data_IF_261421748302
#
_entry.id   IF_261421748302
#
_cell.length_a   1.000
_cell.length_b   1.000
_cell.length_c   1.000
_cell.angle_alpha   90.00
_cell.angle_beta   90.00
_cell.angle_gamma   90.00
#
_symmetry.space_group_name_H-M   'P 1'
#
loop_
_entity.id
_entity.type
_entity.pdbx_description
1 polymer ?
#
# COMPACT_ATOMS: atom_id res chain seq x y z
N UNK A 1 22.31 13.24 16.62
CA UNK A 1 22.27 12.05 15.44
C UNK A 1 23.58 10.95 15.61
N UNK A 2 23.18 9.37 14.97
CA UNK A 2 23.69 8.88 14.68
C UNK A 2 24.09 8.40 13.31
N UNK A 3 25.36 8.65 12.94
CA UNK A 3 26.45 7.98 11.43
C UNK A 3 25.53 9.09 10.64
N UNK A 4 25.60 10.24 10.92
CA UNK A 4 25.43 11.46 9.62
C UNK A 4 25.72 11.06 8.45
N UNK A 5 27.11 10.49 8.05
CA UNK A 5 27.82 10.45 7.23
C UNK A 5 27.39 9.29 6.33
N UNK A 6 26.62 8.09 6.74
CA UNK A 6 25.66 6.80 6.50
C UNK A 6 25.60 7.14 5.48
N UNK A 7 25.38 6.58 3.92
CA UNK A 7 25.17 6.56 2.53
C UNK A 7 24.05 5.72 2.66
N UNK A 8 22.36 6.55 2.33
CA UNK A 8 21.19 5.42 2.24
C UNK A 8 20.76 5.33 1.19
N UNK A 9 20.87 6.27 0.22
CA UNK A 9 20.53 6.48 -1.42
C UNK A 9 22.33 5.80 -2.08
N UNK A 10 22.33 4.95 -2.37
CA UNK A 10 23.92 4.94 -3.52
C UNK A 10 23.49 6.17 -4.55
N UNK A 11 22.87 5.95 -5.39
CA UNK A 11 22.37 6.50 -6.47
C UNK A 11 22.82 8.06 -7.01
N UNK A 12 21.61 8.29 -5.99
CA UNK A 12 21.92 9.87 -5.65
C UNK A 12 23.02 10.53 -4.42
N UNK A 13 23.95 9.23 -3.99
CA UNK A 13 24.50 9.64 -2.78
C UNK A 13 24.53 10.23 -1.39
N UNK A 14 22.55 10.32 -1.09
CA UNK A 14 21.86 11.28 -0.08
C UNK A 14 22.58 10.03 0.89
N UNK A 15 23.42 10.74 2.25
CA UNK A 15 23.21 10.20 3.60
C UNK A 15 22.27 10.70 4.31
N UNK A 16 22.52 10.27 5.28
CA UNK A 16 21.34 10.02 6.29
C UNK A 16 21.24 11.94 7.04
N UNK A 17 22.36 12.53 7.19
CA UNK A 17 22.31 13.98 7.29
C UNK A 17 21.30 14.57 6.29
N UNK A 18 21.39 13.82 4.87
CA UNK A 18 20.66 14.39 4.49
C UNK A 18 19.37 14.86 4.03
N UNK A 19 18.68 13.61 4.35
CA UNK A 19 17.14 12.90 4.68
C UNK A 19 16.88 13.27 5.74
N UNK A 20 17.24 14.02 7.03
CA UNK A 20 17.04 14.52 8.15
C UNK A 20 16.98 16.44 8.01
N UNK A 21 17.75 16.61 7.19
CA UNK A 21 17.63 17.80 6.20
C UNK A 21 16.48 18.52 5.40
N UNK A 22 16.21 17.68 4.88
CA UNK A 22 15.19 17.32 3.96
C UNK A 22 14.20 17.38 4.77
N UNK A 23 13.48 16.42 5.75
CA UNK A 23 12.24 16.18 6.79
C UNK A 23 12.26 17.46 7.53
N UNK A 24 13.34 17.98 7.98
CA UNK A 24 13.31 19.52 8.32
C UNK A 24 12.82 20.51 7.32
N UNK A 25 13.25 20.77 6.23
CA UNK A 25 12.92 21.70 5.31
C UNK A 25 11.28 21.39 4.72
N UNK A 26 11.06 20.26 4.68
CA UNK A 26 9.28 20.41 4.63
C UNK A 26 8.44 20.22 5.59
N UNK A 27 8.79 20.44 6.76
CA UNK A 27 8.53 19.73 8.64
C UNK A 27 6.68 19.85 8.46
N UNK A 28 6.20 21.33 7.81
CA UNK A 28 5.51 21.53 7.74
C UNK A 28 4.16 20.95 6.84
N UNK A 29 5.06 20.45 5.82
CA UNK A 29 4.21 19.53 5.31
C UNK A 29 3.67 18.22 5.56
N UNK A 30 5.08 17.38 5.81
CA UNK A 30 5.33 16.03 6.16
C UNK A 30 4.29 16.26 7.57
N UNK A 31 4.30 16.99 8.65
CA UNK A 31 3.85 17.14 9.88
C UNK A 31 1.76 17.15 9.37
N UNK A 32 1.27 17.92 8.96
CA UNK A 32 0.12 18.27 8.22
C UNK A 32 -0.39 16.47 7.62
N UNK A 33 0.53 15.84 7.19
CA UNK A 33 -0.02 14.44 7.08
C UNK A 33 0.44 13.32 8.03
N UNK A 34 1.42 13.66 8.73
CA UNK A 34 2.11 12.35 9.98
C UNK A 34 1.44 12.52 11.27
N UNK A 35 1.57 14.35 11.84
CA UNK A 35 1.35 14.89 12.64
C UNK A 35 0.44 14.05 13.65
N UNK A 36 0.51 13.63 14.74
CA UNK A 36 -0.09 13.50 16.02
C UNK A 36 -0.98 11.95 15.94
N UNK A 37 -0.21 11.15 14.57
CA UNK A 37 -0.71 10.47 14.18
C UNK A 37 0.24 9.11 14.82
N UNK A 38 -0.56 7.86 15.29
CA UNK A 38 0.11 6.92 15.53
C UNK A 38 0.91 6.17 14.26
N UNK A 39 2.22 5.77 13.95
CA UNK A 39 2.75 5.26 13.10
C UNK A 39 3.99 4.14 13.21
N UNK A 40 3.66 3.33 12.00
CA UNK A 40 4.71 2.06 12.07
C UNK A 40 5.85 2.50 11.33
N UNK A 41 7.16 1.94 12.49
CA UNK A 41 8.35 2.66 11.76
C UNK A 41 9.26 1.38 11.05
N UNK A 42 9.35 2.05 9.63
CA UNK A 42 9.27 1.11 8.42
C UNK A 42 11.43 1.32 8.39
N UNK A 43 11.83 0.64 8.90
CA UNK A 43 13.85 1.40 9.44
C UNK A 43 14.32 0.44 8.01
N UNK A 44 15.13 1.28 7.32
CA UNK A 44 16.32 0.93 6.93
C UNK A 44 17.80 1.44 6.96
N UNK A 45 17.48 0.31 8.32
CA UNK A 45 18.88 0.53 9.00
C UNK A 45 20.23 0.42 8.27
N UNK A 46 20.38 -0.22 7.16
CA UNK A 46 21.52 -0.67 6.12
C UNK A 46 21.43 0.00 5.29
N UNK A 47 20.63 0.80 4.59
CA UNK A 47 20.09 2.11 3.53
C UNK A 47 19.11 0.77 2.73
N UNK A 48 18.84 1.24 1.35
CA UNK A 48 17.74 1.27 0.94
C UNK A 48 18.14 -0.29 -0.13
N UNK A 49 19.54 -0.97 -0.20
CA UNK A 49 19.72 -1.81 -1.02
C UNK A 49 19.57 -3.08 0.39
N UNK A 50 18.94 -2.98 1.88
CA UNK A 50 18.74 -4.17 2.74
C UNK A 50 17.40 -4.00 2.86
N UNK A 51 16.21 -5.21 3.85
CA UNK A 51 15.53 -5.36 3.85
C UNK A 51 14.93 -4.55 4.69
N UNK A 52 13.91 -4.00 5.04
CA UNK A 52 13.76 -2.80 5.83
C UNK A 52 13.08 -3.69 7.09
N UNK A 53 13.08 -2.91 8.48
CA UNK A 53 12.93 -3.65 9.69
C UNK A 53 11.48 -3.25 9.65
N UNK A 54 10.35 -3.70 10.15
CA UNK A 54 9.32 -2.83 10.75
C UNK A 54 9.25 -3.14 12.29
N UNK A 55 8.84 -1.94 12.60
CA UNK A 55 9.10 -1.41 14.08
C UNK A 55 7.66 -1.01 14.39
N UNK A 56 6.62 -1.72 15.07
CA UNK A 56 5.67 -1.11 15.68
C UNK A 56 5.50 -0.67 17.30
N UNK A 57 6.54 -0.74 17.88
CA UNK A 57 6.60 -1.22 19.32
C UNK A 57 7.55 0.30 19.35
N UNK A 58 7.53 1.49 19.91
CA UNK A 58 8.14 2.76 19.79
C UNK A 58 9.33 1.94 20.74
N UNK A 59 10.91 2.50 20.45
CA UNK A 59 12.04 1.91 21.47
C UNK A 59 11.62 2.28 22.73
N UNK A 60 11.75 1.39 23.88
CA UNK A 60 11.83 2.10 25.34
C UNK A 60 12.29 3.08 25.79
N UNK A 61 14.08 3.32 24.91
CA UNK A 61 14.53 4.60 25.20
C UNK A 61 14.23 5.82 24.08
N UNK A 62 12.84 6.25 23.96
CA UNK A 62 12.65 6.84 22.99
C UNK A 62 12.60 8.49 24.01
N UNK A 63 13.24 9.43 23.53
CA UNK A 63 12.93 11.05 23.67
C UNK A 63 12.00 11.74 24.51
N UNK A 64 11.69 12.29 25.15
CA UNK A 64 10.42 12.54 26.10
C UNK A 64 9.44 12.97 24.94
N UNK A 65 9.98 14.26 24.21
CA UNK A 65 9.65 14.70 22.73
C UNK A 65 8.36 14.11 21.84
N UNK A 66 8.66 12.74 22.22
CA UNK A 66 8.19 11.48 21.09
C UNK A 66 6.73 10.93 22.17
N UNK A 67 5.56 11.30 21.81
CA UNK A 67 4.47 10.76 22.51
C UNK A 67 4.58 9.44 21.83
N UNK A 68 3.45 8.72 22.42
CA UNK A 68 3.01 7.57 22.41
C UNK A 68 1.31 6.66 22.28
N UNK A 69 1.09 6.41 21.60
CA UNK A 69 -0.14 5.59 21.47
C UNK A 69 -0.14 4.27 21.43
N UNK A 70 -1.31 3.66 22.62
CA UNK A 70 -1.13 2.20 22.43
C UNK A 70 -2.06 1.98 21.19
N UNK A 71 -2.20 1.14 20.20
CA UNK A 71 -3.55 0.52 19.29
C UNK A 71 -3.42 -0.83 19.61
N UNK A 72 -4.52 -1.36 19.49
CA UNK A 72 -5.32 -2.77 19.73
C UNK A 72 -5.42 -3.06 17.96
N UNK A 73 -4.92 -4.10 17.58
CA UNK A 73 -5.08 -4.39 16.77
C UNK A 73 -6.28 -5.50 16.49
N UNK A 74 -6.56 -5.71 15.68
CA UNK A 74 -7.53 -6.58 14.78
C UNK A 74 -7.61 -8.02 15.00
N UNK A 75 -6.25 -8.78 15.31
CA UNK A 75 -5.68 -9.90 16.12
C UNK A 75 -5.68 -9.80 17.58
N UNK A 76 -5.92 -8.88 18.05
CA UNK A 76 -6.29 -9.10 19.51
C UNK A 76 -4.38 -8.87 20.52
N UNK A 77 -3.39 -8.17 19.36
CA UNK A 77 -2.11 -8.16 20.09
C UNK A 77 -2.85 -6.55 20.17
N UNK A 78 -1.27 -5.84 21.00
CA UNK A 78 -1.31 -4.46 20.92
C UNK A 78 0.16 -3.85 20.97
N UNK A 79 0.17 -2.67 20.47
CA UNK A 79 1.65 -2.05 20.61
C UNK A 79 1.16 -0.60 21.14
N UNK A 80 2.73 -0.15 21.39
CA UNK A 80 2.71 1.21 21.91
C UNK A 80 3.76 1.85 20.43
N UNK A 81 2.73 2.62 20.20
CA UNK A 81 3.72 3.21 18.25
C UNK A 81 3.90 4.56 18.83
N UNK A 82 4.66 5.09 18.06
CA UNK A 82 5.20 6.30 18.27
C UNK A 82 3.94 7.68 17.48
N UNK A 83 4.23 8.68 18.10
CA UNK A 83 3.41 9.29 17.74
C UNK A 83 4.09 11.13 17.13
N UNK A 84 4.42 11.56 16.10
CA UNK A 84 5.51 12.56 15.64
C UNK A 84 4.59 13.68 15.54
N UNK A 85 4.83 15.19 16.79
CA UNK A 85 4.26 16.74 16.14
C UNK A 85 4.61 17.82 15.88
N UNK A 86 6.07 17.47 16.26
CA UNK A 86 7.27 18.30 15.66
C UNK A 86 8.30 18.01 14.54
N UNK A 87 8.84 19.12 14.41
CA UNK A 87 10.10 19.03 13.48
C UNK A 87 11.33 17.86 14.46
N UNK A 88 11.19 18.37 15.78
CA UNK A 88 12.11 17.63 16.50
C UNK A 88 11.90 16.17 16.64
N UNK A 89 10.58 15.74 16.71
CA UNK A 89 10.01 14.13 16.03
C UNK A 89 10.34 13.34 15.03
N UNK A 90 10.27 13.96 13.66
CA UNK A 90 10.59 13.93 12.27
C UNK A 90 12.20 13.58 12.30
N UNK A 91 12.73 14.35 12.97
CA UNK A 91 14.50 14.57 12.63
C UNK A 91 14.66 12.81 13.67
N UNK A 92 13.82 12.40 14.62
CA UNK A 92 13.86 11.70 15.49
C UNK A 92 13.62 10.59 14.86
N UNK A 93 12.62 9.96 14.08
CA UNK A 93 12.10 8.96 13.35
C UNK A 93 12.94 8.88 12.13
N UNK A 94 13.74 9.75 11.81
CA UNK A 94 14.60 9.81 10.47
C UNK A 94 15.67 8.91 10.65
N UNK A 95 16.49 9.93 11.73
CA UNK A 95 17.47 9.44 12.43
C UNK A 95 17.41 7.51 13.08
N UNK A 96 16.41 7.21 13.07
CA UNK A 96 16.31 6.18 13.14
C UNK A 96 15.96 5.05 12.17
N UNK A 97 16.24 5.60 10.87
CA UNK A 97 15.73 4.83 9.46
C UNK A 97 15.06 5.12 8.62
N UNK A 98 13.95 5.71 9.49
CA UNK A 98 12.74 5.76 8.48
C UNK A 98 12.71 6.85 7.60
N UNK A 99 12.61 6.09 6.06
CA UNK A 99 12.26 7.01 4.73
C UNK A 99 11.06 7.60 4.71
N UNK A 100 9.91 6.03 4.57
CA UNK A 100 8.69 6.87 4.37
C UNK A 100 8.04 6.65 5.54
N UNK A 101 7.01 7.71 6.10
CA UNK A 101 6.38 8.04 7.14
C UNK A 101 5.06 7.62 6.85
N UNK A 102 4.44 6.19 7.81
CA UNK A 102 3.51 5.51 7.54
C UNK A 102 2.41 5.88 8.82
N UNK A 103 2.05 6.50 8.48
CA UNK A 103 0.98 6.67 9.67
C UNK A 103 -0.05 6.03 9.35
N UNK A 104 -1.39 5.54 10.65
CA UNK A 104 -2.77 5.41 10.85
C UNK A 104 -3.86 6.37 10.85
N UNK A 105 -5.02 6.26 10.02
CA UNK A 105 -5.53 7.50 9.39
C UNK A 105 -6.53 7.76 10.88
N UNK A 106 -6.04 7.31 11.88
CA UNK A 106 -6.29 8.20 13.36
C UNK A 106 -5.18 9.14 13.71
N UNK A 107 -6.07 10.12 14.66
CA UNK A 107 -5.08 10.79 15.93
C UNK A 107 -4.93 9.85 17.00
N UNK A 108 -3.93 10.05 17.85
CA UNK A 108 -3.37 9.84 19.21
C UNK A 108 -4.49 10.00 20.15
N UNK A 109 -5.42 10.44 19.87
CA UNK A 109 -6.55 11.53 20.56
C UNK A 109 -7.94 10.42 20.71
N UNK A 110 -7.99 9.41 19.53
CA UNK A 110 -8.98 9.39 19.18
C UNK A 110 -8.57 8.18 18.19
N UNK A 111 -8.49 6.89 19.00
CA UNK A 111 -7.84 5.49 17.83
C UNK A 111 -8.85 4.82 17.45
N UNK A 112 -10.26 5.29 17.32
CA UNK A 112 -11.43 4.04 16.91
C UNK A 112 -12.07 4.77 16.01
N UNK A 113 -12.06 6.32 15.51
CA UNK A 113 -12.65 7.22 14.55
C UNK A 113 -11.81 7.98 13.80
N UNK A 114 -11.49 7.24 12.34
CA UNK A 114 -10.61 7.73 11.16
C UNK A 114 -10.86 9.07 10.92
N UNK A 115 -9.92 10.40 10.83
CA UNK A 115 -10.44 11.17 10.23
C UNK A 115 -9.96 11.86 8.93
N UNK A 116 -9.25 10.54 7.99
CA UNK A 116 -9.48 10.63 6.97
C UNK A 116 -9.42 9.40 6.36
N UNK A 117 -10.40 9.36 4.82
CA UNK A 117 -10.80 8.74 4.28
C UNK A 117 -9.33 8.80 3.04
N UNK A 118 -8.80 7.54 2.55
CA UNK A 118 -7.87 7.02 1.30
C UNK A 118 -8.38 6.33 0.45
N UNK A 119 -8.13 7.34 -0.52
CA UNK A 119 -8.27 6.42 -2.09
C UNK A 119 -7.20 6.10 -2.48
N UNK A 120 -6.69 5.11 -3.23
CA UNK A 120 -5.11 4.77 -3.38
C UNK A 120 -5.56 4.19 -4.46
N UNK A 121 -5.43 4.97 -5.85
CA UNK A 121 -5.00 4.20 -7.37
C UNK A 121 -3.72 3.20 -7.51
N UNK A 122 -4.08 2.09 -7.15
CA UNK A 122 -2.81 1.43 -7.97
C UNK A 122 -3.03 0.05 -8.82
N UNK A 123 -1.92 0.91 -9.80
CA UNK A 123 -1.96 0.39 -11.22
C UNK A 123 -1.64 -0.74 -11.12
N UNK A 124 -2.36 -1.70 -11.93
CA UNK A 124 -1.80 -3.43 -12.43
C UNK A 124 -0.58 -3.35 -13.45
N UNK A 125 0.14 -4.17 -13.64
CA UNK A 125 0.87 -4.45 -14.60
C UNK A 125 0.11 -4.07 -15.84
N UNK A 126 1.34 -3.18 -16.67
CA UNK A 126 0.29 -3.23 -18.56
C UNK A 126 -0.46 -1.28 -18.22
N UNK A 127 -0.47 -1.33 -17.20
CA UNK A 127 -1.41 0.07 -16.95
C UNK A 127 -0.79 1.45 -17.25
N UNK A 128 -0.83 2.33 -18.12
CA UNK A 128 0.31 3.24 -18.37
C UNK A 128 -0.43 5.03 -17.14
N UNK A 129 0.45 5.09 -16.92
CA UNK A 129 0.75 6.71 -15.88
C UNK A 129 -0.76 7.64 -16.55
N UNK A 130 -1.08 7.29 -17.75
CA UNK A 130 -2.59 8.46 -18.24
C UNK A 130 -3.99 8.11 -17.91
N UNK A 131 -3.96 6.69 -17.89
CA UNK A 131 -5.01 5.84 -17.04
C UNK A 131 -5.22 5.99 -15.79
N UNK A 132 -3.85 6.07 -14.81
CA UNK A 132 -4.03 6.66 -13.42
C UNK A 132 -4.75 7.56 -13.09
N UNK A 133 -4.29 8.63 -13.83
CA UNK A 133 -4.80 9.89 -13.60
C UNK A 133 -6.00 10.40 -14.59
N UNK A 134 -6.46 9.47 -15.85
CA UNK A 134 -8.29 9.94 -15.73
C UNK A 134 -9.25 9.05 -14.68
N UNK A 135 -8.78 8.03 -14.31
CA UNK A 135 -9.21 7.57 -12.88
C UNK A 135 -9.05 8.26 -11.88
N UNK A 136 -8.18 8.95 -11.35
CA UNK A 136 -8.05 9.89 -10.23
C UNK A 136 -8.72 11.18 -10.63
N UNK A 137 -9.33 11.84 -12.15
CA UNK A 137 -10.35 12.48 -12.47
C UNK A 137 -11.81 12.39 -11.81
N UNK A 138 -11.47 10.90 -12.69
CA UNK A 138 -13.44 10.45 -11.90
C UNK A 138 -13.45 9.88 -10.30
N UNK A 139 -12.70 9.63 -9.81
CA UNK A 139 -12.36 9.79 -8.23
C UNK A 139 -12.82 11.09 -7.93
N UNK A 140 -12.22 12.16 -8.43
CA UNK A 140 -12.22 13.09 -7.90
C UNK A 140 -13.81 13.98 -8.23
N UNK A 141 -14.06 13.61 -9.11
CA UNK A 141 -15.69 13.51 -9.42
C UNK A 141 -16.80 13.09 -8.85
N UNK A 142 -16.70 11.59 -8.08
CA UNK A 142 -17.40 10.93 -7.32
C UNK A 142 -17.78 11.43 -6.51
N UNK A 143 -16.06 11.91 -5.26
CA UNK A 143 -15.62 12.81 -4.23
C UNK A 143 -16.55 14.19 -4.24
N UNK A 144 -16.23 15.20 -5.14
CA UNK A 144 -17.36 16.03 -5.01
C UNK A 144 -18.75 16.16 -4.84
N UNK A 145 -19.39 14.79 -5.90
CA UNK A 145 -21.07 14.58 -5.82
C UNK A 145 -21.23 14.09 -4.70
N UNK A 146 -20.02 13.75 -3.74
CA UNK A 146 -20.64 13.51 -2.19
C UNK A 146 -20.18 14.10 -0.98
N UNK A 147 -20.29 15.79 -1.71
CA UNK A 147 -19.28 17.19 -0.53
C UNK A 147 -18.11 16.41 -0.22
N UNK A 148 -17.12 16.05 -0.69
CA UNK A 148 -15.68 15.23 -0.08
C UNK A 148 -15.09 16.39 -0.97
N UNK A 149 -13.44 16.66 -0.65
CA UNK A 149 -12.77 17.57 -1.00
C UNK A 149 -11.36 16.34 -1.09
N UNK A 150 -11.12 15.73 -2.37
CA UNK A 150 -9.87 15.05 -2.58
C UNK A 150 -8.76 15.47 -2.76
N UNK A 151 -7.50 15.46 -1.82
CA UNK A 151 -6.26 15.93 -1.94
C UNK A 151 -5.25 15.12 -2.72
N UNK A 152 -4.49 15.18 -4.11
CA UNK A 152 -4.20 14.60 -4.94
C UNK A 152 -2.82 14.49 -4.21
N UNK A 153 -1.87 13.51 -4.60
CA UNK A 153 -0.26 13.08 -4.17
C UNK A 153 -0.20 11.96 -5.38
N UNK A 154 1.28 12.12 -5.38
CA UNK A 154 2.34 10.93 -5.94
C UNK A 154 1.79 10.03 -4.85
N UNK A 155 2.18 8.46 -5.19
CA UNK A 155 2.28 7.48 -3.84
C UNK A 155 3.83 7.58 -3.98
N UNK A 156 4.61 7.83 -4.80
CA UNK A 156 5.86 7.94 -4.88
C UNK A 156 6.74 6.84 -5.41
N UNK A 157 5.70 6.19 -5.82
CA UNK A 157 6.07 4.85 -7.10
C UNK A 157 5.31 4.78 -7.89
N UNK A 158 4.12 4.00 -8.49
CA UNK A 158 3.69 3.77 -9.86
C UNK A 158 1.99 4.63 -9.58
N UNK A 159 1.59 5.23 -8.61
CA UNK A 159 0.40 5.14 -8.39
C UNK A 159 -0.41 6.97 -7.89
N UNK A 160 -0.92 6.84 -7.50
CA UNK A 160 -1.86 8.23 -7.29
C UNK A 160 -2.78 8.05 -5.52
N UNK A 161 -2.20 8.36 -4.67
CA UNK A 161 -3.45 8.89 -3.28
C UNK A 161 -4.26 10.16 -3.34
N UNK A 162 -5.61 10.05 -2.96
CA UNK A 162 -6.32 10.98 -2.84
C UNK A 162 -6.67 11.14 -1.26
N UNK A 163 -6.18 12.04 -0.47
CA UNK A 163 -6.15 12.24 1.18
C UNK A 163 -7.46 12.75 1.13
N UNK A 164 -8.68 12.45 1.61
CA UNK A 164 -9.59 13.22 2.43
C UNK A 164 -10.02 13.27 3.59
N UNK A 165 -10.25 14.43 4.28
CA UNK A 165 -10.69 15.45 5.87
C UNK A 165 -11.92 14.35 5.85
N UNK A 166 -11.67 13.83 6.99
CA UNK A 166 -13.15 13.56 7.44
C UNK A 166 -13.90 13.53 8.24
N UNK A 167 -14.92 13.89 9.05
CA UNK A 167 -15.33 13.88 10.63
C UNK A 167 -14.76 12.64 11.52
N UNK A 168 -14.44 12.76 12.47
CA UNK A 168 -14.24 11.51 13.46
C UNK A 168 -15.38 11.22 13.99
N UNK A 169 -16.20 10.26 13.36
CA UNK A 169 -17.12 9.84 14.20
C UNK A 169 -17.54 8.45 13.63
N UNK A 170 -17.37 7.78 12.67
CA UNK A 170 -17.41 6.88 11.72
C UNK A 170 -16.52 6.09 12.09
N UNK A 171 -16.60 4.16 12.90
CA UNK A 171 -15.71 3.75 12.45
C UNK A 171 -14.82 2.68 11.59
N UNK A 172 -13.65 2.25 11.91
CA UNK A 172 -13.34 1.28 10.41
C UNK A 172 -14.10 1.10 9.63
N UNK A 173 -15.06 0.37 10.10
CA UNK A 173 -15.60 -0.56 9.06
C UNK A 173 -16.57 0.31 8.44
N UNK A 174 -17.01 1.60 8.80
CA UNK A 174 -17.75 2.44 8.10
C UNK A 174 -17.25 2.97 7.03
N UNK A 175 -16.11 3.74 7.72
CA UNK A 175 -15.03 4.26 6.86
C UNK A 175 -14.59 3.69 5.54
N UNK A 176 -14.21 2.11 5.50
CA UNK A 176 -13.63 1.11 4.84
C UNK A 176 -15.18 0.92 3.75
N UNK A 177 -16.45 0.85 4.37
CA UNK A 177 -17.34 1.02 3.51
C UNK A 177 -17.48 1.87 2.60
N UNK A 178 -17.37 2.99 3.08
CA UNK A 178 -17.56 4.55 2.07
C UNK A 178 -16.71 4.34 1.33
N UNK A 179 -15.58 4.00 1.34
CA UNK A 179 -14.07 3.79 0.40
C UNK A 179 -14.59 2.34 -0.14
N UNK A 180 -15.68 1.54 -0.28
CA UNK A 180 -15.75 0.33 -1.13
C UNK A 180 -16.84 0.89 -2.06
N UNK A 181 -17.84 2.04 -1.63
CA UNK A 181 -18.46 2.54 -2.32
C UNK A 181 -18.30 3.31 -3.30
N UNK A 182 -17.00 3.88 -3.01
CA UNK A 182 -16.48 4.82 -3.49
C UNK A 182 -15.94 4.23 -5.14
N UNK A 183 -14.89 2.89 -4.77
CA UNK A 183 -14.29 2.67 -5.58
C UNK A 183 -15.45 1.78 -6.59
N UNK A 184 -16.75 0.81 -6.28
CA UNK A 184 -17.22 0.45 -7.13
C UNK A 184 -17.83 1.61 -7.87
N UNK A 185 -18.14 3.12 -7.56
CA UNK A 185 -19.26 4.00 -8.36
C UNK A 185 -17.52 4.10 -9.23
N UNK A 186 -16.34 4.76 -8.84
CA UNK A 186 -14.98 4.74 -10.06
C UNK A 186 -15.17 3.74 -11.04
N UNK A 187 -15.40 2.44 -10.32
CA UNK A 187 -15.38 1.25 -11.99
C UNK A 187 -16.56 1.04 -12.52
N UNK A 188 -18.07 1.83 -11.95
CA UNK A 188 -18.86 2.18 -12.78
C UNK A 188 -18.77 3.39 -13.98
N UNK A 189 -17.94 4.45 -13.15
CA UNK A 189 -17.56 5.33 -14.47
C UNK A 189 -16.55 5.59 -15.26
N UNK A 190 -15.63 4.87 -14.92
CA UNK A 190 -14.88 4.36 -15.23
C UNK A 190 -14.15 2.65 -15.78
N UNK A 191 -15.24 2.32 -16.80
CA UNK A 191 -15.44 0.58 -17.19
C UNK A 191 -14.02 0.45 -17.91
N UNK A 192 -13.41 -0.34 -17.59
CA UNK A 192 -12.36 -1.03 -18.20
C UNK A 192 -11.08 -0.28 -17.79
N UNK A 193 -11.07 0.81 -17.08
CA UNK A 193 -9.94 1.77 -16.63
C UNK A 193 -9.75 1.61 -15.25
N UNK A 194 -11.01 1.17 -14.18
CA UNK A 194 -10.90 1.07 -13.25
C UNK A 194 -11.48 -0.19 -12.46
N UNK A 195 -10.41 -0.99 -11.68
CA UNK A 195 -11.73 -2.09 -10.48
C UNK A 195 -11.41 -1.76 -9.49
N UNK A 196 -12.42 -2.45 -8.59
CA UNK A 196 -12.68 -2.49 -7.28
C UNK A 196 -12.59 -3.85 -6.80
N UNK A 197 -12.47 -4.99 -7.69
CA UNK A 197 -12.41 -6.33 -7.66
C UNK A 197 -10.98 -6.91 -6.81
N UNK A 198 -11.92 -7.29 -5.35
CA UNK A 198 -11.03 -7.74 -4.72
C UNK A 198 -9.53 -8.89 -5.10
N UNK A 199 -9.65 -9.73 -5.85
CA UNK A 199 -8.94 -10.61 -6.61
C UNK A 199 -7.91 -10.30 -7.58
N UNK A 200 -6.62 -10.07 -7.36
CA UNK A 200 -5.89 -9.06 -7.84
C UNK A 200 -5.87 -10.13 -9.71
N UNK A 201 -6.06 -11.33 -10.00
CA UNK A 201 -6.33 -11.70 -10.62
C UNK A 201 -7.26 -11.00 -11.58
N UNK A 202 -8.82 -10.52 -11.17
CA UNK A 202 -9.74 -10.18 -11.74
C UNK A 202 -9.88 -9.16 -12.07
N UNK A 203 -8.62 -8.41 -12.07
CA UNK A 203 -8.16 -7.08 -12.32
C UNK A 203 -8.15 -6.77 -13.28
N UNK A 204 -7.70 -7.21 -14.37
CA UNK A 204 -6.90 -7.04 -15.51
C UNK A 204 -5.88 -5.95 -15.72
N UNK A 205 -5.79 -5.22 -16.80
CA UNK A 205 -5.08 -4.14 -16.73
C UNK A 205 -5.43 -3.08 -16.51
N UNK A 206 -5.88 -2.97 -15.38
CA UNK A 206 -6.97 -1.65 -14.70
C UNK A 206 -6.11 -0.77 -13.31
N UNK A 207 -7.12 0.20 -13.29
CA UNK A 207 -6.06 0.95 -11.64
C UNK A 207 -7.11 0.30 -11.07
N UNK A 208 -6.52 -0.47 -9.97
CA UNK A 208 -7.37 -0.83 -9.01
C UNK A 208 -7.42 0.43 -8.07
N UNK A 209 -8.77 0.65 -7.48
CA UNK A 209 -8.83 1.53 -6.23
C UNK A 209 -9.37 0.77 -5.23
N UNK A 210 -8.25 1.08 -4.39
CA UNK A 210 -7.94 0.69 -2.88
C UNK A 210 -8.53 0.61 -1.66
N UNK A 211 -9.86 0.49 -1.50
CA UNK A 211 -10.83 0.60 -0.63
C UNK A 211 -9.83 0.39 0.67
N UNK A 212 -8.92 -0.79 0.83
CA UNK A 212 -8.57 -1.75 2.08
C UNK A 212 -7.31 -1.32 3.38
N UNK A 213 -6.85 0.03 2.45
CA UNK A 213 -6.09 1.19 3.36
C UNK A 213 -6.48 1.53 4.07
N UNK A 214 -8.42 1.61 4.00
CA UNK A 214 -9.16 2.42 5.05
C UNK A 214 -9.38 1.22 6.19
N UNK A 215 -8.88 -0.19 6.16
CA UNK A 215 -9.03 -1.32 6.99
C UNK A 215 -8.66 -0.86 8.51
N UNK A 216 -8.70 -1.20 9.67
CA UNK A 216 -8.03 -1.06 10.87
C UNK A 216 -6.84 -1.79 10.75
N UNK A 217 -5.73 -1.28 11.43
CA UNK A 217 -4.22 -2.01 11.14
C UNK A 217 -3.58 -1.67 9.96
N UNK A 218 -4.18 -0.94 8.66
CA UNK A 218 -3.41 -0.05 7.14
C UNK A 218 -2.96 1.11 8.00
N UNK A 219 -1.45 0.99 7.19
CA UNK A 219 -0.98 2.58 6.87
C UNK A 219 -0.04 2.68 5.18
N UNK A 220 -0.71 4.38 5.38
CA UNK A 220 0.12 4.79 3.82
C UNK A 220 1.04 5.46 3.77
N UNK A 221 2.17 5.31 3.10
CA UNK A 221 2.73 6.09 2.87
C UNK A 221 2.20 7.50 3.12
N UNK A 222 2.69 8.13 4.52
CA UNK A 222 1.93 10.10 4.00
C UNK A 222 2.86 11.08 2.67
N UNK A 223 2.30 12.30 2.89
CA UNK A 223 2.68 13.20 1.77
C UNK A 223 4.36 13.51 2.59
N UNK A 224 5.36 13.56 1.39
CA UNK A 224 6.70 14.20 1.63
C UNK A 224 7.23 13.19 2.11
N UNK A 225 6.88 11.78 2.34
CA UNK A 225 7.82 10.41 2.07
C UNK A 225 8.50 9.90 1.03
N UNK A 226 9.98 9.76 1.18
CA UNK A 226 10.74 9.39 0.51
C UNK A 226 10.72 8.01 0.37
N UNK A 227 10.56 7.76 -0.87
CA UNK A 227 10.19 6.03 -0.91
C UNK A 227 11.48 5.29 -1.23
N UNK A 228 11.50 4.12 -1.24
CA UNK A 228 13.32 3.40 -1.08
C UNK A 228 13.16 2.94 -2.51
N UNK A 229 13.31 4.08 -3.25
CA UNK A 229 13.58 3.54 -4.77
C UNK A 229 15.45 4.12 -5.21
N UNK A 230 16.02 4.06 -6.07
CA UNK A 230 16.83 4.16 -6.55
C UNK A 230 17.35 5.73 -6.54
N UNK A 231 16.55 6.35 -7.11
CA UNK A 231 16.32 7.43 -7.57
C UNK A 231 15.96 8.65 -5.94
N UNK A 232 15.46 7.85 -5.17
CA UNK A 232 14.60 8.79 -3.82
C UNK A 232 14.16 9.75 -4.06
N UNK A 233 12.61 8.77 -4.63
CA UNK A 233 11.25 9.61 -5.38
C UNK A 233 10.71 9.94 -3.75
N UNK A 234 9.89 11.27 -4.07
CA UNK A 234 9.16 11.32 -2.75
C UNK A 234 7.56 11.21 -3.19
N UNK A 235 6.97 11.15 -1.83
CA UNK A 235 5.15 11.01 -1.82
C UNK A 235 4.93 12.60 -2.07
N UNK A 236 4.81 13.04 -3.21
CA UNK A 236 4.81 14.48 -3.38
C UNK A 236 3.23 15.22 -3.33
N UNK A 237 2.53 15.78 -3.12
CA UNK A 237 1.20 16.21 -3.20
C UNK A 237 1.61 17.36 -4.34
N UNK A 238 0.21 17.17 -4.97
CA UNK A 238 0.38 18.38 -6.00
C UNK A 238 -1.15 18.86 -5.90
N UNK A 239 -1.14 19.91 -7.12
CA UNK A 239 -2.50 20.27 -7.44
C UNK A 239 -3.51 19.87 -8.36
N UNK A 240 -4.80 19.80 -8.08
CA UNK A 240 -5.57 18.76 -9.22
C UNK A 240 -5.03 19.63 -11.01
N UNK A 241 -4.53 20.79 -11.29
CA UNK A 241 -4.45 20.91 -12.31
C UNK A 241 -2.72 20.35 -12.95
N UNK A 242 -1.66 19.86 -12.02
CA UNK A 242 -0.57 19.43 -12.21
C UNK A 242 -0.99 17.84 -12.72
N UNK A 243 -1.84 17.15 -11.80
CA UNK A 243 -2.03 15.41 -12.04
C UNK A 243 -2.01 15.14 -13.49
N UNK A 244 -2.71 16.31 -14.47
CA UNK A 244 -2.47 15.83 -16.10
C UNK A 244 -1.08 15.79 -16.45
N UNK A 245 -0.05 16.78 -15.85
CA UNK A 245 0.97 17.35 -16.61
C UNK A 245 2.06 16.89 -15.52
N UNK A 246 2.39 15.83 -14.45
CA UNK A 246 3.12 16.09 -13.60
C UNK A 246 3.51 14.08 -13.71
N UNK A 247 4.39 13.94 -13.51
CA UNK A 247 4.86 12.05 -13.09
C UNK A 247 5.93 11.94 -12.16
N UNK A 248 5.30 10.56 -11.53
CA UNK A 248 6.03 10.40 -9.99
C UNK A 248 7.69 10.70 -10.23
N UNK A 249 8.45 10.29 -11.40
CA UNK A 249 10.02 10.30 -11.72
C UNK A 249 10.50 11.63 -11.77
N UNK A 250 9.52 13.02 -11.09
CA UNK A 250 10.01 13.90 -11.64
C UNK A 250 10.22 14.69 -9.83
N UNK A 251 9.99 14.02 -8.93
CA UNK A 251 9.90 14.08 -7.61
C UNK A 251 10.80 13.87 -6.83
N UNK A 252 12.26 13.74 -6.52
CA UNK A 252 13.36 13.50 -5.82
C UNK A 252 12.86 14.28 -4.70
N UNK A 253 13.88 13.78 -3.67
CA UNK A 253 14.55 14.85 -2.47
C UNK A 253 15.07 16.03 -3.04
N UNK A 254 15.66 16.26 -4.02
CA UNK A 254 16.44 17.77 -4.89
C UNK A 254 15.44 18.43 -5.19
N UNK A 255 14.17 18.19 -6.00
CA UNK A 255 13.17 18.70 -6.85
C UNK A 255 12.40 19.18 -5.61
N UNK A 256 11.71 18.45 -4.83
CA UNK A 256 11.01 18.43 -4.16
C UNK A 256 11.16 19.61 -3.00
N UNK A 257 12.48 19.88 -2.64
CA UNK A 257 12.89 20.79 -1.87
C UNK A 257 12.65 21.91 -2.62
N UNK A 258 13.45 22.08 -3.74
CA UNK A 258 13.20 23.25 -4.02
C UNK A 258 11.90 23.89 -4.55
N UNK A 259 11.04 22.63 -5.00
CA UNK A 259 9.23 23.37 -5.37
C UNK A 259 9.03 23.17 -3.86
N UNK A 260 8.90 23.00 -2.98
CA UNK A 260 8.46 23.29 -1.65
C UNK A 260 8.89 24.98 -1.09
N UNK A 261 10.35 25.63 -1.12
CA UNK A 261 11.50 26.59 -1.34
C UNK A 261 9.81 27.30 -2.01
N UNK A 262 9.63 27.11 -3.50
CA UNK A 262 8.84 28.03 -4.16
C UNK A 262 7.41 27.82 -4.32
N UNK A 263 6.89 27.01 -3.55
CA UNK A 263 5.75 26.86 -3.80
C UNK A 263 4.53 26.97 -2.62
N UNK A 264 5.46 26.21 -1.92
CA UNK A 264 4.66 26.31 -0.58
C UNK A 264 3.96 24.23 -0.52
N UNK A 265 3.16 24.48 0.19
CA UNK A 265 2.29 23.10 0.58
C UNK A 265 1.47 23.10 -0.69
N UNK A 266 1.19 22.23 -1.30
CA UNK A 266 -0.69 22.03 -2.24
C UNK A 266 -1.46 21.77 -0.96
N UNK A 267 -1.37 20.59 0.06
CA UNK A 267 -2.59 20.13 1.12
C UNK A 267 -2.11 21.04 1.76
N UNK A 268 -1.81 22.18 2.05
CA UNK A 268 -1.97 23.68 3.21
C UNK A 268 -3.66 23.62 3.82
N UNK A 269 -4.75 23.62 2.93
CA UNK A 269 -5.96 23.90 3.37
C UNK A 269 -6.44 22.60 3.78
N UNK A 270 -5.92 21.23 3.55
CA UNK A 270 -6.86 19.77 3.79
C UNK A 270 -7.29 20.03 5.21
N UNK A 271 -6.74 20.74 6.12
CA UNK A 271 -7.74 20.22 7.49
C UNK A 271 -8.24 21.36 7.36
N UNK A 272 -8.56 22.16 6.69
CA UNK A 272 -9.89 23.21 6.88
C UNK A 272 -11.29 22.79 6.01
N UNK A 273 -11.00 21.19 4.84
CA UNK A 273 -11.91 20.93 4.35
C UNK A 273 -12.47 19.44 5.05
N UNK A 274 -12.73 19.35 5.89
CA UNK A 274 -13.77 18.31 6.30
C UNK A 274 -14.78 17.67 6.31
N UNK A 275 -14.89 16.88 5.25
CA UNK A 275 -16.33 16.44 4.86
C UNK A 275 -16.73 15.09 5.81
N UNK A 276 -18.51 15.15 5.22
CA UNK A 276 -19.17 13.92 6.02
C UNK A 276 -19.14 12.47 4.94
N UNK A 277 -19.01 11.55 5.41
CA UNK A 277 -19.33 10.33 4.93
C UNK A 277 -20.97 9.69 4.55
N UNK A 278 -21.36 10.39 4.88
CA UNK A 278 -23.02 10.40 5.27
C UNK A 278 -23.75 9.98 3.52
N UNK A 279 -23.05 11.06 2.32
CA UNK A 279 -23.35 10.38 1.09
C UNK A 279 -22.77 9.16 0.27
N UNK A 280 -21.53 8.94 0.88
CA UNK A 280 -21.04 7.17 0.41
C UNK A 280 -21.85 6.56 1.04
N UNK A 281 -21.79 6.62 2.54
CA UNK A 281 -22.54 5.37 2.67
C UNK A 281 -24.04 5.33 2.38
N UNK A 282 -24.61 6.40 2.16
CA UNK A 282 -26.05 6.20 0.87
C UNK A 282 -25.62 5.64 0.07
N UNK A 283 -24.54 5.87 -0.51
CA UNK A 283 -24.39 5.17 -1.95
C UNK A 283 -24.02 3.56 -1.26
N UNK A 284 -23.67 3.46 -0.32
CA UNK A 284 -23.48 2.09 -0.46
C UNK A 284 -24.61 1.16 -0.04
N UNK A 285 -25.57 1.80 0.60
CA UNK A 285 -26.92 1.35 0.45
C UNK A 285 -27.75 1.23 -0.51
N UNK A 286 -27.37 2.21 -1.90
CA UNK A 286 -27.92 2.25 -3.25
C UNK A 286 -27.46 1.05 -3.51
N UNK A 287 -26.13 0.67 -3.47
CA UNK A 287 -25.50 -0.05 -4.66
C UNK A 287 -25.27 -1.57 -3.56
N UNK A 288 -26.19 -1.98 -2.73
CA UNK A 288 -25.97 -3.26 -1.87
C UNK A 288 -24.72 -3.87 -2.17
N UNK A 289 -24.96 -5.18 -1.16
CA UNK A 289 -23.86 -5.11 -0.84
C UNK A 289 -22.97 -5.91 -2.14
N UNK A 290 -21.55 -5.68 -1.74
CA UNK A 290 -20.39 -6.13 -3.18
C UNK A 290 -20.45 -7.70 -2.91
N UNK A 291 -20.26 -7.80 -4.24
CA UNK A 291 -20.06 -9.61 -4.81
C UNK A 291 -19.01 -10.51 -4.26
N UNK A 292 -19.65 -11.46 -3.31
CA UNK A 292 -18.47 -11.97 -2.16
C UNK A 292 -18.24 -13.06 -3.61
N UNK A 293 -16.64 -13.58 -3.85
CA UNK A 293 -16.08 -14.71 -4.04
C UNK A 293 -16.53 -15.63 -3.97
N UNK A 294 -16.92 -16.94 -4.72
CA UNK A 294 -17.59 -17.99 -3.86
C UNK A 294 -16.53 -18.49 -2.90
N UNK A 295 -17.37 -19.46 -1.74
CA UNK A 295 -16.14 -20.30 -0.79
C UNK A 295 -15.78 -21.27 -1.21
N UNK A 296 -14.51 -21.99 -1.80
CA UNK A 296 -14.45 -23.59 -1.87
C UNK A 296 -14.95 -24.34 -0.89
N UNK A 297 -14.98 -25.28 -0.88
CA UNK A 297 -15.56 -26.37 -0.47
C UNK A 297 -14.53 -26.14 1.22
N UNK A 298 -15.88 -26.28 1.89
CA UNK A 298 -14.81 -26.50 3.34
C UNK A 298 -14.40 -28.42 3.66
N UNK A 299 -13.70 -27.84 4.66
CA UNK A 299 -13.62 -29.06 5.10
C UNK A 299 -14.37 -29.55 6.46
N UNK A 300 -15.74 -29.73 5.98
CA UNK A 300 -16.79 -30.09 6.78
C UNK A 300 -17.46 -29.36 8.40
N UNK A 301 -16.74 -28.20 8.46
CA UNK A 301 -16.82 -27.60 9.25
C UNK A 301 -17.15 -25.99 8.83
N UNK A 302 -17.67 -25.94 7.83
CA UNK A 302 -18.00 -24.18 6.99
C UNK A 302 -17.11 -23.48 6.98
N UNK A 303 -16.17 -23.47 7.31
CA UNK A 303 -14.56 -22.51 7.65
C UNK A 303 -14.11 -22.28 6.07
N UNK A 304 -14.92 -22.73 4.40
CA UNK A 304 -13.84 -22.68 3.81
C UNK A 304 -13.54 -21.33 3.62
N UNK A 305 -12.03 -21.04 3.18
CA UNK A 305 -12.05 -19.90 2.78
C UNK A 305 -12.11 -19.16 1.05
N UNK A 306 -12.34 -18.04 0.67
CA UNK A 306 -13.07 -17.92 -0.59
C UNK A 306 -11.73 -18.19 -1.84
N UNK A 307 -12.04 -18.25 -2.68
CA UNK A 307 -11.43 -18.88 -3.42
C UNK A 307 -11.41 -18.21 -4.97
N UNK A 308 -10.42 -17.91 -5.77
CA UNK A 308 -11.03 -17.45 -7.05
C UNK A 308 -11.32 -18.22 -7.90
N UNK A 309 -12.44 -17.76 -8.57
CA UNK A 309 -12.71 -19.07 -9.70
C UNK A 309 -11.89 -18.50 -11.18
N UNK A 310 -10.69 -17.61 -10.82
CA UNK A 310 -9.89 -17.74 -12.30
C UNK A 310 -8.86 -18.83 -12.27
N UNK A 311 -8.61 -19.53 -13.90
CA UNK A 311 -7.74 -20.38 -14.08
C UNK A 311 -6.37 -19.77 -13.55
N UNK A 312 -5.56 -20.23 -12.07
CA UNK A 312 -4.57 -19.66 -12.16
C UNK A 312 -3.81 -20.94 -11.72
N UNK A 313 -2.53 -21.05 -11.69
CA UNK A 313 -1.19 -21.86 -11.59
C UNK A 313 -0.46 -20.54 -10.62
N UNK A 314 0.05 -21.76 -10.09
CA UNK A 314 1.00 -21.63 -8.56
C UNK A 314 2.81 -21.91 -9.59
N UNK A 315 3.52 -20.81 -9.66
CA UNK A 315 4.69 -21.57 -10.45
C UNK A 315 5.90 -21.76 -9.00
N UNK A 316 6.05 -20.58 -8.02
CA UNK A 316 7.01 -20.70 -6.91
C UNK A 316 6.53 -20.20 -5.83
N UNK A 317 7.16 -20.22 -4.65
CA UNK A 317 7.23 -19.63 -3.62
C UNK A 317 8.86 -19.51 -3.01
N UNK A 318 9.14 -18.09 -3.14
CA UNK A 318 10.76 -17.99 -2.61
C UNK A 318 10.77 -16.58 -1.55
N UNK A 319 12.13 -17.21 -1.05
CA UNK A 319 12.48 -16.16 0.07
C UNK A 319 12.68 -14.39 -0.58
N UNK A 320 13.07 -14.59 -2.00
CA UNK A 320 13.16 -13.09 -2.22
C UNK A 320 12.32 -13.15 -4.03
N UNK A 321 12.25 -11.75 -4.11
CA UNK A 321 11.53 -11.15 -5.48
C UNK A 321 12.58 -11.83 -6.82
N UNK A 322 14.13 -11.54 -6.71
CA UNK A 322 14.76 -11.91 -7.74
C UNK A 322 14.85 -13.32 -8.18
N UNK A 323 15.09 -14.41 -7.08
CA UNK A 323 14.41 -15.73 -7.30
C UNK A 323 13.28 -16.14 -7.76
N UNK A 324 12.09 -15.11 -7.14
CA UNK A 324 11.15 -15.62 -7.59
C UNK A 324 10.98 -14.68 -9.41
N UNK A 325 11.37 -13.85 -9.72
CA UNK A 325 11.68 -13.53 -11.30
C UNK A 325 12.47 -14.50 -12.18
N UNK A 326 13.21 -15.01 -11.41
CA UNK A 326 14.18 -16.37 -11.79
C UNK A 326 13.18 -17.72 -12.49
N UNK A 327 12.44 -18.03 -11.15
CA UNK A 327 11.38 -19.27 -11.46
C UNK A 327 10.46 -18.61 -12.52
N UNK A 328 9.58 -17.65 -12.55
CA UNK A 328 8.97 -17.01 -13.53
C UNK A 328 9.49 -17.41 -15.35
N UNK A 329 10.66 -16.78 -15.27
CA UNK A 329 11.41 -17.10 -16.57
C UNK A 329 11.61 -18.06 -17.09
N UNK A 330 12.06 -18.87 -15.97
CA UNK A 330 11.67 -20.50 -16.46
C UNK A 330 11.15 -21.75 -16.95
N UNK A 331 9.44 -20.62 -16.17
CA UNK A 331 8.31 -21.14 -16.25
C UNK A 331 7.83 -20.89 -17.94
N UNK A 332 8.56 -19.42 -18.06
CA UNK A 332 8.24 -19.47 -19.31
C UNK A 332 8.77 -19.94 -20.09
N UNK A 333 9.63 -19.92 -20.45
CA UNK A 333 10.84 -20.85 -21.37
C UNK A 333 10.13 -22.04 -21.05
N UNK A 334 9.52 -23.21 -20.52
CA UNK A 334 9.11 -24.32 -20.32
C UNK A 334 7.53 -23.99 -20.81
N UNK A 335 7.28 -22.76 -21.30
CA UNK A 335 5.52 -23.19 -21.95
C UNK A 335 5.61 -21.95 -22.94
N UNK A 336 6.42 -22.23 -23.77
CA UNK A 336 6.31 -21.32 -25.02
C UNK A 336 5.18 -20.70 -25.57
N UNK A 337 4.47 -21.98 -25.84
CA UNK A 337 3.35 -21.58 -26.24
C UNK A 337 2.07 -21.23 -25.57
N UNK A 338 2.34 -20.69 -23.94
CA UNK A 338 1.09 -19.83 -23.01
C UNK A 338 1.67 -18.65 -23.31
N UNK A 339 2.98 -18.51 -23.31
CA UNK A 339 3.39 -16.97 -23.39
C UNK A 339 3.17 -15.95 -24.39
N UNK A 340 2.24 -16.35 -25.68
CA UNK A 340 1.70 -15.14 -26.42
C UNK A 340 0.47 -14.77 -26.08
N UNK A 341 -0.06 -15.13 -25.14
CA UNK A 341 -1.48 -15.38 -24.78
C UNK A 341 -1.59 -14.90 -22.94
N UNK A 342 -0.24 -14.31 -22.87
CA UNK A 342 -0.34 -13.63 -21.46
C UNK A 342 -0.30 -11.94 -21.83
N UNK A 343 -0.99 -11.35 -20.92
CA UNK A 343 -1.20 -9.75 -20.70
C UNK A 343 0.24 -9.41 -19.26
N UNK A 344 0.89 -8.97 -19.42
CA UNK A 344 1.21 -8.11 -18.25
C UNK A 344 0.81 -7.91 -16.76
N UNK A 345 -0.80 -8.09 -16.68
CA UNK A 345 -1.85 -8.48 -15.55
C UNK A 345 -1.93 -9.98 -15.71
N UNK A 346 -1.30 -10.81 -16.08
CA UNK A 346 -1.98 -12.55 -15.60
C UNK A 346 -0.44 -12.63 -15.52
N UNK A 347 0.65 -12.24 -14.82
CA UNK A 347 1.49 -12.66 -14.01
C UNK A 347 1.41 -12.01 -12.68
N UNK A 348 1.40 -12.76 -11.93
CA UNK A 348 1.43 -12.12 -10.75
C UNK A 348 2.76 -12.83 -9.39
N UNK A 349 3.37 -11.66 -9.58
CA UNK A 349 4.48 -11.54 -8.27
C UNK A 349 3.77 -10.93 -7.32
N UNK A 350 4.02 -12.04 -5.97
CA UNK A 350 2.79 -11.20 -5.37
C UNK A 350 3.61 -11.50 -3.71
N UNK A 351 4.51 -10.09 -3.14
CA UNK A 351 5.00 -10.23 -1.84
C UNK A 351 4.78 -10.35 -0.75
N UNK A 352 4.35 -11.19 0.15
CA UNK A 352 3.76 -12.23 1.05
C UNK A 352 4.30 -11.42 2.33
N UNK A 353 3.82 -11.25 3.25
CA UNK A 353 4.28 -11.22 4.62
C UNK A 353 4.30 -12.78 5.82
N UNK A 354 5.21 -12.82 5.86
CA UNK A 354 5.72 -14.00 6.70
C UNK A 354 5.47 -13.41 8.02
N UNK A 355 6.12 -14.17 9.44
CA UNK A 355 6.19 -14.05 10.52
C UNK A 355 7.30 -12.50 10.75
N UNK A 356 8.53 -12.76 10.18
CA UNK A 356 8.89 -11.56 10.30
C UNK A 356 9.91 -11.24 8.94
N UNK A 357 9.78 -11.90 8.11
CA UNK A 357 10.22 -11.70 6.63
C UNK A 357 8.81 -11.65 5.61
N UNK A 358 9.59 -10.90 4.35
CA UNK A 358 8.94 -11.04 3.27
C UNK A 358 8.89 -12.39 2.87
N UNK A 359 8.58 -12.85 1.62
CA UNK A 359 8.49 -13.98 0.99
C UNK A 359 7.74 -13.76 -0.53
N UNK A 360 8.16 -14.70 -1.39
CA UNK A 360 7.18 -14.10 -2.65
C UNK A 360 6.25 -15.21 -3.07
N UNK A 361 5.12 -15.19 -3.90
CA UNK A 361 4.71 -16.07 -4.59
C UNK A 361 4.28 -15.70 -6.08
N UNK A 362 4.57 -16.73 -7.29
CA UNK A 362 4.21 -16.53 -8.40
C UNK A 362 3.47 -17.28 -8.72
N UNK A 363 2.15 -16.56 -9.17
CA UNK A 363 1.29 -17.41 -9.92
C UNK A 363 0.96 -16.42 -11.59
N UNK A 364 0.49 -17.70 -12.37
CA UNK A 364 0.26 -16.85 -13.61
C UNK A 364 -1.75 -16.98 -13.83
N UNK A 365 -2.08 -16.76 -14.36
CA UNK A 365 -3.48 -16.46 -14.74
C UNK A 365 -3.77 -16.54 -16.43
N UNK A 366 -4.69 -18.04 -16.16
CA UNK A 366 -4.55 -18.32 -17.85
C UNK A 366 -5.62 -18.22 -18.43
N UNK A 367 -6.23 -17.17 -18.32
CA UNK A 367 -7.98 -16.68 -18.64
C UNK A 367 -7.77 -16.46 -19.31
N UNK A 368 -6.53 -16.02 -20.52
CA UNK A 368 -6.45 -15.54 -21.72
C UNK A 368 -6.04 -16.74 -23.04
N UNK A 369 -5.58 -17.90 -22.23
CA UNK A 369 -5.26 -18.87 -22.94
C UNK A 369 -6.36 -19.89 -23.51
N UNK A 370 -6.22 -20.53 -24.51
CA UNK A 370 -7.44 -21.28 -24.63
C UNK A 370 -7.72 -22.35 -23.88
N UNK A 371 -8.58 -22.86 -23.57
CA UNK A 371 -8.67 -24.30 -22.28
C UNK A 371 -8.01 -25.23 -23.02
N UNK A 372 -7.88 -26.02 -24.33
CA UNK A 372 -7.40 -26.61 -24.54
C UNK A 372 -5.35 -27.02 -24.73
N UNK A 373 -5.45 -25.47 -24.27
CA UNK A 373 -3.93 -24.94 -24.27
C UNK A 373 -3.07 -24.75 -22.88
N UNK A 374 -4.15 -24.92 -21.69
CA UNK A 374 -3.82 -24.31 -20.23
C UNK A 374 -3.03 -25.38 -19.83
N UNK A 375 -1.64 -25.13 -19.39
CA UNK A 375 -0.86 -26.10 -18.60
C UNK A 375 -1.66 -26.35 -17.32
N UNK A 376 -1.50 -27.89 -16.79
CA UNK A 376 -2.05 -27.81 -15.70
C UNK A 376 -0.93 -27.73 -15.01
N UNK A 377 -1.68 -28.04 -13.11
CA UNK A 377 -0.90 -27.64 -12.22
C UNK A 377 0.55 -28.32 -11.73
N UNK A 378 1.97 -28.14 -12.12
CA UNK A 378 2.96 -28.85 -12.12
C UNK A 378 3.47 -28.31 -10.35
N UNK A 379 4.43 -29.08 -10.21
CA UNK A 379 5.21 -29.11 -9.14
C UNK A 379 6.09 -27.63 -9.21
N UNK A 380 5.91 -26.97 -7.84
CA UNK A 380 6.40 -25.27 -7.88
C UNK A 380 7.81 -25.79 -8.34
N UNK A 381 8.62 -24.85 -8.89
CA UNK A 381 9.95 -24.27 -9.27
C UNK A 381 10.77 -23.81 -8.14
N UNK A 382 10.37 -23.51 -7.08
CA UNK A 382 10.90 -23.68 -5.86
C UNK A 382 9.60 -23.41 -4.82
N UNK A 383 9.62 -24.10 -3.65
CA UNK A 383 8.53 -24.35 -2.65
C UNK A 383 9.30 -23.65 -1.06
N UNK A 384 9.43 -22.56 -1.06
CA UNK A 384 9.81 -21.90 -0.06
C UNK A 384 8.52 -21.84 1.01
N UNK A 385 9.31 -22.57 2.56
CA UNK A 385 8.19 -22.33 3.54
C UNK A 385 8.65 -21.56 4.57
N UNK A 386 7.77 -20.12 4.72
CA UNK A 386 8.10 -18.97 5.44
C UNK A 386 7.89 -19.46 7.53
N UNK A 387 7.57 -20.80 7.34
CA UNK A 387 7.23 -21.10 8.47
C UNK A 387 7.84 -22.55 9.20
N UNK A 388 8.73 -23.22 7.98
CA UNK A 388 9.62 -23.84 8.39
C UNK A 388 10.63 -23.76 9.61
N UNK A 389 10.57 -24.44 10.73
CA UNK A 389 11.32 -24.71 11.95
C UNK A 389 10.76 -24.19 12.83
N UNK A 390 9.24 -23.35 13.10
CA UNK A 390 8.99 -23.05 13.80
C UNK A 390 7.66 -23.78 14.99
N UNK A 391 7.46 -24.73 14.50
CA UNK A 391 6.94 -25.69 15.47
C UNK A 391 7.77 -26.66 15.43
N UNK A 392 8.12 -27.14 16.58
CA UNK A 392 8.48 -28.44 17.10
C UNK A 392 7.33 -29.46 17.87
N UNK A 393 6.98 -30.22 16.42
CA UNK A 393 6.10 -31.20 16.90
C UNK A 393 4.87 -31.65 15.96
N UNK A 394 4.96 -31.77 14.96
CA UNK A 394 4.09 -31.80 13.76
C UNK A 394 4.57 -32.74 12.97
N UNK A 395 4.71 -33.98 12.95
CA UNK A 395 4.74 -35.07 11.67
C UNK A 395 3.93 -34.98 10.36
N UNK A 396 4.64 -34.50 9.34
CA UNK A 396 3.78 -34.44 8.23
C UNK A 396 1.55 -34.79 8.05
N UNK A 397 0.93 -33.51 8.10
CA UNK A 397 0.43 -33.66 7.08
C UNK A 397 -0.42 -32.24 6.48
N UNK A 398 0.09 -32.02 4.86
CA UNK A 398 -0.62 -30.86 4.53
C UNK A 398 -1.47 -29.91 4.92
N UNK A 399 -1.33 -29.55 5.79
CA UNK A 399 -2.36 -28.54 6.22
C UNK A 399 -2.43 -26.97 7.49
N UNK A 400 -0.95 -26.36 6.50
CA UNK A 400 -1.29 -24.96 6.74
C UNK A 400 -1.89 -24.14 6.88
N UNK A 401 -2.69 -23.87 7.98
CA UNK A 401 -3.71 -22.66 8.42
C UNK A 401 -3.18 -21.53 8.72
N UNK A 402 -2.22 -20.88 7.53
CA UNK A 402 -1.84 -19.24 7.50
C UNK A 402 -2.84 -18.94 7.18
N UNK A 403 -3.28 -17.89 8.03
CA UNK A 403 -4.33 -16.24 7.66
C UNK A 403 -3.85 -15.71 6.92
N UNK A 404 -3.92 -15.42 5.27
CA UNK A 404 -3.34 -14.98 4.39
C UNK A 404 -3.93 -13.52 4.80
N UNK A 405 -3.15 -12.87 5.44
CA UNK A 405 -3.63 -11.45 5.29
C UNK A 405 -2.96 -11.07 3.62
N UNK A 406 -4.32 -11.29 2.97
CA UNK A 406 -4.26 -10.96 1.24
C UNK A 406 -2.65 -9.42 1.43
N UNK A 407 -1.48 -10.18 0.51
CA UNK A 407 -0.58 -9.34 0.65
C UNK A 407 -0.92 -7.94 -0.30
N UNK A 408 -1.00 -6.69 -0.29
CA UNK A 408 -1.15 -5.65 -0.49
C UNK A 408 0.59 -5.74 -1.10
N UNK A 409 0.78 -5.49 -2.53
CA UNK A 409 1.86 -5.45 -2.83
C UNK A 409 3.03 -4.08 -1.99
N UNK A 410 3.91 -4.66 -1.40
CA UNK A 410 4.97 -3.69 -1.78
C UNK A 410 5.68 -3.62 -2.69
N UNK A 411 5.49 -2.43 -3.33
CA UNK A 411 6.64 -1.47 -3.87
C UNK A 411 7.59 -1.41 -3.58
#
# INVERSE_FOLDING_TARGET
MSHPGRVVFPEPGLTKLDLVEYYLAVADGALRGAGGRPMVLKRFVKGIGAEPFFQKRVPENHPDFIDTATLQYARGTSAEEAVVRDAAGLAWVVNLGCLDLNPHPVRAEDLDHPDELRVDLDPMPGVDWSQIVDVAMVARDVLEDHGLVGWPKTSGSRGIHLLVRIEPRWDFRAVRLAAESLAREVERRAPGLASARWWKEERGESVFVDFNQNAKDRTVASAYSVRPLPDARVSTPLDWDEVRSRRPAEFTVATVLERFGERGDPHAGIDDAVGSLDGLLRLAEELGPAEKAPRGASRGDGSGRRVSTMPLIEVARTETKPEALDALDRWKAANPEVVPHLTPADVLVDGMRGSSSLWYRVRVNLQHVPEAGRPEQGPLLADYDPWAGRWPGGSGDGGGSGGSVDGDGVD
#
